data_IF_682751425136
#
_entry.id   IF_682751425136
#
_cell.length_a   1.000
_cell.length_b   1.000
_cell.length_c   1.000
_cell.angle_alpha   90.00
_cell.angle_beta   90.00
_cell.angle_gamma   90.00
#
_symmetry.space_group_name_H-M   'P 1'
#
loop_
_entity.id
_entity.type
_entity.pdbx_description
1 polymer ?
#
# COMPACT_ATOMS: atom_id res chain seq x y z
N UNK A 1 21.28 -7.48 1.64
CA UNK A 1 20.24 -6.50 1.29
C UNK A 1 18.94 -6.86 1.35
N UNK A 2 18.29 -6.88 2.22
CA UNK A 2 16.79 -7.14 1.66
C UNK A 2 15.74 -6.96 0.59
N UNK A 3 15.56 -7.72 -0.09
CA UNK A 3 14.31 -7.22 -0.54
C UNK A 3 12.75 -6.53 -0.73
N UNK A 4 13.16 -6.37 0.90
CA UNK A 4 11.73 -5.49 0.98
C UNK A 4 11.87 -4.57 2.25
N UNK A 5 13.26 -4.14 2.29
CA UNK A 5 14.11 -2.65 2.99
C UNK A 5 13.02 -1.85 2.71
N UNK A 6 12.60 -0.66 3.00
CA UNK A 6 12.40 1.05 2.36
C UNK A 6 13.98 1.21 2.55
N UNK A 7 13.56 2.11 1.43
CA UNK A 7 14.65 3.23 0.75
C UNK A 7 13.79 4.39 0.51
N UNK A 8 14.43 5.22 0.02
CA UNK A 8 13.61 6.30 -0.51
C UNK A 8 13.70 6.14 -2.38
N UNK A 9 14.66 5.51 -2.99
CA UNK A 9 15.07 5.13 -4.09
C UNK A 9 14.16 4.29 -4.69
N UNK A 10 13.64 3.34 -3.44
CA UNK A 10 12.57 2.10 -4.09
C UNK A 10 11.46 2.90 -3.67
N UNK A 11 10.78 3.96 -2.39
CA UNK A 11 9.68 4.61 -2.79
C UNK A 11 9.77 5.33 -4.06
N UNK A 12 10.22 6.05 -4.66
CA UNK A 12 9.95 6.55 -5.71
C UNK A 12 10.25 5.45 -6.60
N UNK A 13 10.86 4.79 -6.88
CA UNK A 13 10.61 3.73 -8.13
C UNK A 13 8.92 2.74 -8.40
N UNK A 14 8.79 2.96 -6.48
CA UNK A 14 6.96 2.56 -6.29
C UNK A 14 5.61 3.41 -6.82
N UNK A 15 6.46 4.74 -6.88
CA UNK A 15 6.18 5.93 -6.53
C UNK A 15 5.22 5.80 -8.70
N UNK A 16 6.51 5.65 -9.18
CA UNK A 16 6.31 5.90 -10.43
C UNK A 16 5.76 4.79 -11.64
N UNK A 17 6.08 3.72 -10.93
CA UNK A 17 5.27 2.27 -10.94
C UNK A 17 3.32 2.69 -11.13
N UNK A 18 3.80 2.93 -9.96
CA UNK A 18 1.85 3.00 -9.77
C UNK A 18 0.88 4.00 -10.17
N UNK A 19 1.81 5.31 -11.07
CA UNK A 19 2.02 6.37 -11.87
C UNK A 19 1.74 5.41 -13.56
N UNK A 20 2.12 4.64 -13.88
CA UNK A 20 2.58 3.91 -15.44
C UNK A 20 1.42 2.76 -14.76
N UNK A 21 1.26 2.29 -13.89
CA UNK A 21 -0.16 1.72 -14.30
C UNK A 21 -1.77 2.17 -13.84
N UNK A 22 -1.60 3.49 -13.64
CA UNK A 22 -2.90 4.06 -13.81
C UNK A 22 -2.99 4.76 -15.47
N UNK A 23 -1.64 5.50 -15.62
CA UNK A 23 -1.87 5.97 -16.95
C UNK A 23 -2.52 4.53 -17.93
N UNK A 24 -2.10 3.49 -17.88
CA UNK A 24 -2.22 2.24 -18.64
C UNK A 24 -3.55 1.59 -18.27
N UNK A 25 -4.22 1.99 -17.37
CA UNK A 25 -5.75 1.72 -17.02
C UNK A 25 -6.39 2.54 -17.69
N UNK A 26 -6.17 3.68 -17.73
CA UNK A 26 -7.04 4.83 -18.24
C UNK A 26 -7.37 4.79 -19.59
N UNK A 27 -6.09 4.18 -20.31
CA UNK A 27 -6.16 3.97 -21.83
C UNK A 27 -6.86 3.15 -22.08
N UNK A 28 -6.81 1.83 -21.49
CA UNK A 28 -7.48 0.83 -21.62
C UNK A 28 -8.87 1.16 -21.57
N UNK A 29 -9.16 1.79 -20.70
CA UNK A 29 -10.52 2.30 -20.67
C UNK A 29 -11.32 3.14 -21.49
N UNK A 30 -10.98 3.98 -22.21
CA UNK A 30 -10.73 5.03 -23.47
C UNK A 30 -10.67 3.75 -24.79
N UNK A 31 -9.70 3.15 -24.47
CA UNK A 31 -10.15 2.05 -25.75
C UNK A 31 -11.28 1.25 -25.52
N UNK A 32 -11.56 0.72 -24.82
CA UNK A 32 -12.89 -0.61 -24.71
C UNK A 32 -14.13 0.17 -24.78
N UNK A 33 -14.63 1.73 -24.74
CA UNK A 33 -15.49 2.44 -24.66
C UNK A 33 -16.13 1.71 -23.35
N UNK A 34 -15.84 1.50 -22.49
CA UNK A 34 -15.98 1.18 -21.01
C UNK A 34 -16.11 2.06 -20.08
N UNK A 35 -16.73 2.95 -20.04
CA UNK A 35 -16.56 4.60 -18.90
C UNK A 35 -16.55 3.67 -17.60
N UNK A 36 -15.32 3.65 -17.26
CA UNK A 36 -14.62 3.55 -15.87
C UNK A 36 -15.73 4.17 -14.78
N UNK A 37 -16.36 3.56 -13.86
CA UNK A 37 -16.59 3.70 -12.58
C UNK A 37 -15.51 4.38 -12.16
N UNK A 38 -15.36 5.83 -11.62
CA UNK A 38 -14.34 6.43 -10.99
C UNK A 38 -14.19 5.50 -9.67
N UNK A 39 -12.57 4.52 -9.66
CA UNK A 39 -12.09 3.97 -8.73
C UNK A 39 -12.04 5.30 -7.49
N UNK A 40 -12.88 5.24 -6.56
CA UNK A 40 -12.57 6.12 -5.52
C UNK A 40 -11.22 6.35 -5.27
N UNK A 41 -10.43 7.43 -5.25
CA UNK A 41 -9.28 7.49 -4.56
C UNK A 41 -8.99 6.98 -3.47
N UNK A 42 -8.23 6.63 -3.02
CA UNK A 42 -7.82 6.10 -1.66
C UNK A 42 -7.88 7.09 -1.07
N UNK A 43 -8.28 7.79 0.41
CA UNK A 43 -8.03 8.99 0.69
C UNK A 43 -6.25 9.21 1.30
N UNK A 44 -5.90 10.45 1.36
CA UNK A 44 -4.34 10.44 1.36
C UNK A 44 -4.30 10.07 2.86
N UNK A 45 -3.55 8.92 3.44
CA UNK A 45 -3.41 8.62 5.24
C UNK A 45 -2.49 9.32 5.50
N UNK A 46 -2.93 10.22 6.68
CA UNK A 46 -1.73 11.01 7.03
C UNK A 46 -0.87 10.77 8.09
N UNK A 47 0.80 11.21 8.02
CA UNK A 47 1.67 9.69 8.82
C UNK A 47 1.53 9.37 9.97
N UNK A 48 0.55 10.63 10.86
CA UNK A 48 0.16 9.50 12.13
C UNK A 48 -0.69 8.50 11.85
N UNK A 49 -1.96 8.33 10.64
CA UNK A 49 -2.51 7.33 10.67
C UNK A 49 -1.46 6.05 10.48
N UNK A 50 -0.59 6.19 9.59
CA UNK A 50 0.23 5.26 9.24
C UNK A 50 0.54 4.35 10.08
N UNK A 51 1.68 5.36 11.47
CA UNK A 51 2.30 5.01 12.19
C UNK A 51 1.17 4.33 13.11
N UNK A 52 0.23 4.68 13.05
CA UNK A 52 -0.83 4.04 14.48
C UNK A 52 -1.20 2.95 14.19
N UNK A 53 -1.42 2.59 12.84
CA UNK A 53 -1.97 1.16 12.00
C UNK A 53 -0.51 0.63 12.32
N UNK A 54 0.81 0.52 11.95
CA UNK A 54 2.12 -0.02 12.44
C UNK A 54 1.88 -0.44 13.70
N UNK A 55 1.55 0.08 14.46
CA UNK A 55 1.93 -0.17 15.96
C UNK A 55 0.85 -0.98 16.37
N UNK A 56 -0.37 -0.73 15.72
CA UNK A 56 -1.46 -1.45 16.33
C UNK A 56 -1.29 -3.04 16.11
N UNK A 57 -0.60 -2.86 14.82
CA UNK A 57 0.15 -4.31 14.28
C UNK A 57 0.78 -4.94 15.17
N UNK A 58 2.03 -4.53 15.69
CA UNK A 58 2.99 -4.63 16.27
C UNK A 58 2.57 -5.19 17.79
N UNK A 59 1.52 -4.71 17.88
CA UNK A 59 0.98 -4.91 19.12
C UNK A 59 -0.04 -6.52 19.64
N UNK A 60 -0.57 -6.29 17.90
CA UNK A 60 -1.22 -7.66 17.60
C UNK A 60 -0.19 -8.70 17.68
N UNK A 61 1.27 -8.84 16.62
CA UNK A 61 1.57 -9.84 16.45
C UNK A 61 2.61 -9.71 18.00
N UNK A 62 2.59 -9.24 18.92
CA UNK A 62 3.35 -9.29 20.44
C UNK A 62 2.35 -10.38 20.97
N UNK A 63 0.73 -9.99 21.25
CA UNK A 63 -0.33 -10.37 21.92
C UNK A 63 -0.31 -12.12 21.10
N UNK A 64 -0.17 -12.37 19.65
CA UNK A 64 0.08 -13.58 18.91
C UNK A 64 0.92 -14.71 19.74
N UNK A 65 1.96 -13.93 19.50
CA UNK A 65 3.42 -14.35 20.23
C UNK A 65 3.65 -15.36 21.62
N UNK A 66 3.34 -13.87 22.82
CA UNK A 66 2.76 -14.73 23.83
C UNK A 66 1.78 -15.41 23.84
N UNK A 67 0.60 -16.07 23.44
CA UNK A 67 -0.27 -16.93 23.17
C UNK A 67 0.37 -18.10 22.83
N UNK A 68 0.92 -17.67 21.73
CA UNK A 68 1.59 -19.40 20.96
C UNK A 68 3.18 -19.42 21.56
N UNK A 69 3.49 -18.88 22.41
CA UNK A 69 5.11 -18.94 23.01
C UNK A 69 4.54 -19.13 24.39
N UNK A 70 3.08 -19.76 25.27
CA UNK A 70 2.83 -20.39 26.22
C UNK A 70 2.21 -21.62 26.02
N UNK A 71 2.50 -22.46 24.92
CA UNK A 71 1.86 -24.16 25.14
C UNK A 71 3.32 -24.75 24.66
#
# INVERSE_FOLDING_TARGET
MDAHSWTPERAALTDVADILLTIRSSLEAQRTGKSQKATPMPRPRLARDRLEIADSHQRHRDRVRLMLGRG
#
